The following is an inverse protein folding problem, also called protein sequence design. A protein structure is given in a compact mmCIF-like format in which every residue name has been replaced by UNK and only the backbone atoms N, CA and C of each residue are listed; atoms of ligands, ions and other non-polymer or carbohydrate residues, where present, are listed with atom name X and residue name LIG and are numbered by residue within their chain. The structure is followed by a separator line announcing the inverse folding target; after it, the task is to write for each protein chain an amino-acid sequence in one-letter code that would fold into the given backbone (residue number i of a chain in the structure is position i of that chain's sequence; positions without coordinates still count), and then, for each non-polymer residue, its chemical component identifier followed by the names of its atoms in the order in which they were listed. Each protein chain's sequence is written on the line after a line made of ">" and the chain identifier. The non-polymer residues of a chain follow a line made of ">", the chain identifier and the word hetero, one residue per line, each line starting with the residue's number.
data_IF_117240125803
#
_entry.id   IF_117240125803
#
_cell.length_a   1.000
_cell.length_b   1.000
_cell.length_c   1.000
_cell.angle_alpha   90.00
_cell.angle_beta   90.00
_cell.angle_gamma   90.00
#
_symmetry.space_group_name_H-M   'P 1'
#
loop_
_entity.id
_entity.type
_entity.pdbx_description
1 polymer ?
#
# COMPACT_ATOMS: atom_id res chain seq x y z
N UNK A 1 16.31 -10.28 7.38
CA UNK A 1 17.20 -11.80 7.13
C UNK A 1 18.54 -11.24 7.29
N UNK A 2 19.48 -11.98 7.97
CA UNK A 2 20.28 -11.60 7.73
C UNK A 2 21.52 -11.81 6.87
N UNK A 3 22.12 -10.73 6.27
CA UNK A 3 22.98 -10.30 5.21
C UNK A 3 23.61 -11.24 5.07
N UNK A 4 24.55 -12.16 4.06
CA UNK A 4 25.46 -12.71 4.14
C UNK A 4 27.05 -11.87 4.94
N UNK A 5 27.87 -12.10 5.43
CA UNK A 5 28.98 -11.44 5.50
C UNK A 5 29.93 -10.65 4.85
N UNK A 6 29.80 -12.13 3.44
CA UNK A 6 30.34 -11.72 2.20
C UNK A 6 29.59 -10.50 1.29
N UNK A 7 28.72 -10.12 1.29
CA UNK A 7 27.79 -9.31 0.30
C UNK A 7 27.85 -8.11 1.34
N UNK A 8 27.41 -8.36 2.58
CA UNK A 8 28.08 -6.71 2.86
C UNK A 8 29.05 -6.17 3.21
N UNK A 9 30.62 -7.06 2.82
CA UNK A 9 31.88 -6.84 2.69
C UNK A 9 31.86 -6.17 1.33
N UNK A 10 31.29 -6.94 0.09
CA UNK A 10 31.60 -6.27 -0.96
C UNK A 10 30.57 -5.23 -1.33
N UNK A 11 29.23 -4.99 -0.62
CA UNK A 11 28.68 -3.43 -0.59
C UNK A 11 29.34 -2.61 -0.12
N UNK A 12 30.33 -2.63 0.63
CA UNK A 12 30.79 -1.74 1.40
C UNK A 12 32.31 -1.53 0.85
N UNK A 13 33.05 -2.48 0.17
CA UNK A 13 34.40 -2.44 -0.93
C UNK A 13 34.14 -2.26 -2.11
N UNK A 14 32.86 -2.61 -2.61
CA UNK A 14 32.85 -2.53 -3.82
C UNK A 14 31.46 -1.35 -4.74
N UNK A 15 31.11 -1.03 -4.01
CA UNK A 15 29.87 -0.22 -3.76
C UNK A 15 30.22 1.25 -3.14
N UNK A 16 29.75 1.24 -1.91
CA UNK A 16 29.86 2.28 -0.97
C UNK A 16 31.44 3.08 -1.12
N UNK A 17 32.46 2.28 -1.28
CA UNK A 17 33.93 2.98 -0.89
C UNK A 17 34.01 3.72 -2.56
N UNK A 18 33.86 2.89 -3.45
CA UNK A 18 33.89 3.35 -5.21
C UNK A 18 33.42 4.13 -5.38
N UNK A 19 32.19 4.04 -5.11
CA UNK A 19 30.95 5.09 -6.33
C UNK A 19 30.61 6.37 -4.82
N UNK A 20 30.38 5.58 -3.84
CA UNK A 20 29.51 6.56 -2.97
C UNK A 20 27.87 6.56 -2.56
N UNK A 21 27.91 6.33 -1.79
CA UNK A 21 26.45 6.07 -1.06
C UNK A 21 25.36 6.68 -1.63
N UNK A 22 25.93 8.52 -1.83
CA UNK A 22 24.82 9.29 -2.61
C UNK A 22 24.59 9.13 -3.84
N UNK A 23 25.85 9.26 -4.41
CA UNK A 23 26.21 9.18 -6.25
C UNK A 23 25.11 7.62 -6.50
N UNK A 24 25.33 7.01 -5.93
CA UNK A 24 25.17 5.49 -6.21
C UNK A 24 23.22 5.70 -6.28
N UNK A 25 22.58 6.09 -5.25
CA UNK A 25 21.32 5.95 -5.13
C UNK A 25 20.89 7.32 -5.98
N UNK A 26 21.25 8.73 -6.20
CA UNK A 26 21.30 9.37 -7.58
C UNK A 26 21.29 8.16 -9.07
N UNK A 27 22.33 7.72 -9.27
CA UNK A 27 22.27 6.93 -10.14
C UNK A 27 20.96 5.73 -10.21
N UNK A 28 20.87 5.06 -9.35
CA UNK A 28 19.42 4.40 -8.68
C UNK A 28 18.26 5.38 -9.06
N UNK A 29 17.82 5.99 -8.84
CA UNK A 29 16.87 7.45 -9.04
C UNK A 29 16.83 7.47 -10.62
N UNK A 30 17.59 7.78 -11.11
CA UNK A 30 17.55 8.26 -12.55
C UNK A 30 17.28 6.98 -13.10
N UNK A 31 17.67 5.91 -12.75
CA UNK A 31 17.25 4.63 -13.45
C UNK A 31 15.93 4.27 -12.95
N UNK A 32 15.19 4.43 -12.05
CA UNK A 32 14.05 3.82 -11.85
C UNK A 32 13.16 4.91 -12.07
N UNK A 33 13.48 6.10 -12.91
CA UNK A 33 12.82 7.14 -13.51
C UNK A 33 12.50 6.78 -14.69
N UNK A 34 13.09 5.88 -15.40
CA UNK A 34 13.14 5.79 -16.74
C UNK A 34 11.70 4.80 -17.29
N UNK A 35 10.86 5.68 -17.91
CA UNK A 35 9.85 5.08 -18.64
C UNK A 35 9.92 4.45 -19.32
N UNK A 36 10.84 3.75 -19.97
CA UNK A 36 11.40 2.70 -21.25
C UNK A 36 11.70 1.37 -20.17
N UNK A 37 12.14 1.09 -18.91
CA UNK A 37 12.17 0.59 -18.43
C UNK A 37 11.42 -1.19 -18.04
N UNK A 38 11.63 -1.97 -19.19
CA UNK A 38 11.10 -3.44 -19.24
C UNK A 38 10.86 -3.99 -17.61
N UNK A 39 9.75 -4.17 -17.49
CA UNK A 39 9.24 -4.97 -16.17
C UNK A 39 10.60 -5.74 -15.68
N UNK A 40 11.05 -6.64 -16.58
CA UNK A 40 11.94 -7.90 -16.55
C UNK A 40 13.37 -7.37 -15.92
N UNK A 41 13.83 -5.86 -16.42
CA UNK A 41 15.13 -5.40 -16.41
C UNK A 41 14.50 -4.91 -14.70
N UNK A 42 13.76 -4.10 -15.26
CA UNK A 42 13.21 -3.29 -13.56
C UNK A 42 12.84 -4.29 -12.16
N UNK A 43 12.61 -5.83 -12.53
CA UNK A 43 12.35 -6.74 -11.29
C UNK A 43 13.69 -6.96 -11.02
N UNK A 44 14.63 -7.14 -11.87
CA UNK A 44 15.91 -7.65 -11.56
C UNK A 44 16.53 -6.77 -10.85
N UNK A 45 16.54 -4.82 -11.28
CA UNK A 45 17.18 -3.86 -10.68
C UNK A 45 16.68 -4.03 -9.36
N UNK A 46 15.35 -3.81 -9.03
CA UNK A 46 15.07 -3.97 -7.85
C UNK A 46 15.68 -5.31 -6.49
N UNK A 47 15.22 -6.57 -7.47
CA UNK A 47 15.71 -7.47 -6.55
C UNK A 47 17.77 -7.68 -5.88
N UNK A 48 17.81 -6.99 -6.74
CA UNK A 48 19.58 -6.59 -6.51
C UNK A 48 19.51 -5.84 -5.31
N UNK A 49 18.82 -4.45 -5.72
CA UNK A 49 18.85 -3.00 -4.76
C UNK A 49 18.19 -3.52 -3.80
N UNK A 50 16.98 -4.29 -3.49
CA UNK A 50 16.69 -4.88 -2.07
C UNK A 50 17.86 -4.87 -1.14
N UNK A 51 18.76 -5.83 -1.56
CA UNK A 51 20.13 -6.36 -0.81
C UNK A 51 20.74 -4.92 -0.61
N UNK A 52 21.24 -4.19 -1.73
CA UNK A 52 21.93 -3.31 -1.09
C UNK A 52 21.82 -1.96 -0.75
N UNK A 53 20.02 -1.48 -0.68
CA UNK A 53 20.00 -0.58 0.36
C UNK A 53 19.23 -1.15 1.39
N UNK A 54 19.70 -2.04 1.83
CA UNK A 54 19.51 -2.51 2.98
C UNK A 54 20.59 -2.59 3.69
N UNK A 55 21.22 -1.64 3.12
CA UNK A 55 23.06 -0.99 4.17
C UNK A 55 22.69 0.24 5.00
N UNK A 56 22.93 0.34 5.98
CA UNK A 56 22.78 1.54 6.82
C UNK A 56 23.58 2.67 6.46
N UNK A 57 24.29 2.57 5.53
CA UNK A 57 25.12 3.80 4.84
C UNK A 57 24.20 4.45 4.24
N UNK A 58 23.07 4.11 3.51
CA UNK A 58 22.73 4.54 2.43
C UNK A 58 21.58 5.65 3.06
N UNK A 59 21.18 4.97 4.38
CA UNK A 59 19.90 5.74 5.09
C UNK A 59 19.90 7.34 5.02
N UNK A 60 21.26 8.05 5.10
CA UNK A 60 20.89 9.61 5.42
C UNK A 60 20.82 10.32 3.94
N UNK A 61 20.73 9.24 2.88
CA UNK A 61 20.58 9.85 1.54
C UNK A 61 19.09 9.59 0.34
N UNK A 62 18.43 8.64 1.64
CA UNK A 62 17.02 8.43 0.86
C UNK A 62 16.32 9.68 0.46
N UNK A 63 16.16 10.42 1.30
CA UNK A 63 15.67 11.56 1.14
C UNK A 63 16.60 12.56 0.03
N UNK A 64 17.84 12.57 0.05
CA UNK A 64 17.78 13.62 -0.59
C UNK A 64 18.06 13.53 -2.01
N UNK A 65 18.43 12.36 -2.10
CA UNK A 65 18.32 11.74 -3.62
C UNK A 65 16.77 11.17 -4.08
N UNK A 66 15.72 11.52 -3.35
CA UNK A 66 14.15 11.14 -3.92
C UNK A 66 14.20 9.87 -4.56
N UNK A 67 15.09 8.70 -4.26
CA UNK A 67 14.93 7.43 -4.18
C UNK A 67 13.85 6.99 -3.85
N UNK A 68 13.01 7.08 -2.24
CA UNK A 68 12.01 7.09 -1.79
C UNK A 68 10.58 7.34 -2.64
N UNK A 69 10.27 8.40 -3.40
CA UNK A 69 9.68 8.59 -3.97
C UNK A 69 9.78 8.13 -5.50
N UNK A 70 10.71 7.30 -6.05
CA UNK A 70 10.37 6.86 -7.54
C UNK A 70 9.83 5.45 -6.78
N UNK A 71 10.70 4.58 -5.65
CA UNK A 71 10.28 3.73 -5.43
C UNK A 71 8.69 3.46 -5.23
N UNK A 72 8.05 4.54 -4.50
CA UNK A 72 6.69 4.91 -4.08
C UNK A 72 5.68 5.21 -5.50
N UNK A 73 6.68 5.37 -6.16
CA UNK A 73 5.68 5.93 -7.89
C UNK A 73 5.53 4.21 -8.60
N UNK A 74 6.43 3.72 -8.10
CA UNK A 74 6.55 2.34 -8.85
C UNK A 74 5.58 1.34 -8.04
N UNK A 75 5.55 1.50 -7.01
CA UNK A 75 4.65 0.42 -6.19
C UNK A 75 3.13 0.85 -6.35
N UNK A 76 2.82 2.70 -7.03
CA UNK A 76 1.46 3.03 -7.09
C UNK A 76 1.39 1.95 -8.73
N UNK A 77 2.31 2.28 -9.67
CA UNK A 77 1.81 1.75 -10.77
C UNK A 77 2.11 0.17 -10.60
N UNK A 78 2.23 -0.39 -10.30
CA UNK A 78 1.98 -2.18 -10.02
C UNK A 78 0.54 -2.10 -9.84
N UNK A 79 0.33 -1.46 -8.99
CA UNK A 79 -0.84 -1.28 -7.42
C UNK A 79 -2.25 -0.81 -8.99
N UNK A 80 -1.70 -0.19 -9.61
CA UNK A 80 -2.90 0.19 -10.79
C UNK A 80 -3.39 -0.11 -11.98
N UNK A 81 -2.32 -1.67 -11.71
CA UNK A 81 -2.54 -2.68 -13.33
C UNK A 81 -3.62 -3.61 -12.95
N UNK A 82 -4.13 -3.27 -14.07
CA UNK A 82 -5.95 -3.56 -14.63
C UNK A 82 -5.88 -5.18 -14.29
N UNK A 83 -5.16 -5.87 -14.70
CA UNK A 83 -4.68 -7.28 -14.76
C UNK A 83 -3.34 -7.59 -13.57
N UNK A 84 -3.51 -8.01 -12.59
CA UNK A 84 -2.41 -8.98 -11.64
C UNK A 84 -1.91 -9.96 -12.51
N UNK A 85 -0.77 -9.52 -13.38
CA UNK A 85 0.17 -10.84 -13.70
C UNK A 85 1.22 -11.81 -12.53
N UNK A 86 0.86 -12.96 -11.95
CA UNK A 86 2.12 -13.55 -11.11
C UNK A 86 3.29 -13.20 -11.77
N UNK A 87 4.42 -13.43 -11.08
CA UNK A 87 5.52 -13.05 -11.42
C UNK A 87 6.07 -12.05 -11.37
N UNK A 88 6.83 -11.10 -12.40
CA UNK A 88 7.66 -10.11 -12.02
C UNK A 88 7.29 -9.02 -11.86
N UNK A 89 5.85 -8.87 -11.95
CA UNK A 89 5.04 -7.32 -11.61
C UNK A 89 4.73 -7.85 -10.38
N UNK A 90 4.23 -9.12 -9.50
CA UNK A 90 4.18 -9.46 -8.13
C UNK A 90 5.88 -9.19 -7.38
N UNK A 91 7.15 -9.65 -7.97
CA UNK A 91 8.11 -9.29 -7.84
C UNK A 91 8.69 -7.80 -7.66
N UNK A 92 8.04 -6.84 -8.35
CA UNK A 92 8.77 -5.32 -8.39
C UNK A 92 7.79 -4.82 -7.17
N UNK A 93 6.37 -5.40 -6.66
CA UNK A 93 5.74 -4.46 -5.78
C UNK A 93 6.84 -4.97 -4.32
N UNK A 94 6.64 -6.66 -4.26
CA UNK A 94 7.58 -7.21 -3.19
C UNK A 94 8.87 -6.97 -3.07
N UNK A 95 10.00 -6.62 -3.91
CA UNK A 95 11.05 -6.36 -3.19
C UNK A 95 10.80 -4.81 -2.85
N UNK A 96 9.99 -3.88 -3.58
CA UNK A 96 9.73 -2.44 -2.89
C UNK A 96 8.69 -2.10 -1.38
N UNK A 97 8.47 -3.27 -1.07
CA UNK A 97 7.45 -3.39 -0.03
C UNK A 97 8.63 -3.83 0.77
N UNK A 98 9.16 -4.57 0.82
CA UNK A 98 10.89 -4.93 1.42
C UNK A 98 11.62 -4.16 1.66
N UNK A 99 12.05 -3.24 0.94
CA UNK A 99 13.04 -2.06 1.00
C UNK A 99 11.80 -0.83 1.86
N UNK A 100 10.90 -0.58 1.89
CA UNK A 100 10.00 -0.11 2.98
C UNK A 100 9.70 -0.24 4.28
N UNK A 101 9.70 -2.06 4.37
CA UNK A 101 9.63 -2.21 6.04
C UNK A 101 11.49 -2.46 6.53
N UNK A 102 12.28 -2.25 5.85
CA UNK A 102 13.53 -1.88 6.13
C UNK A 102 13.76 -0.57 6.55
N UNK A 103 13.56 0.32 5.51
CA UNK A 103 13.40 1.53 6.04
C UNK A 103 12.95 2.09 7.16
N UNK A 104 12.24 1.73 7.35
CA UNK A 104 11.04 2.31 8.72
C UNK A 104 11.59 1.60 9.82
N UNK A 105 11.95 0.13 10.15
CA UNK A 105 13.01 -0.39 10.92
C UNK A 105 14.38 0.12 11.49
N UNK A 106 14.84 0.76 10.16
CA UNK A 106 17.09 0.43 10.64
C UNK A 106 17.12 1.88 9.96
N UNK A 107 16.53 2.87 9.53
CA UNK A 107 17.10 4.73 9.18
C UNK A 107 16.28 5.23 10.19
N UNK A 108 16.88 6.55 10.24
CA UNK A 108 16.26 7.25 11.66
C UNK A 108 14.89 7.95 10.70
N UNK A 109 14.52 8.08 12.04
CA UNK A 109 12.79 8.35 11.43
C UNK A 109 12.48 9.61 10.86
N UNK A 110 13.74 10.74 10.26
CA UNK A 110 13.06 11.81 9.85
C UNK A 110 13.57 11.46 8.50
N UNK A 111 14.59 10.65 8.00
CA UNK A 111 15.04 9.88 6.53
C UNK A 111 14.22 9.10 6.18
N UNK A 112 13.65 8.47 6.49
CA UNK A 112 13.05 7.03 6.28
C UNK A 112 11.39 7.61 6.57
N UNK A 113 10.93 6.61 7.62
CA UNK A 113 9.51 6.75 7.79
C UNK A 113 8.34 7.61 7.96
N UNK A 114 8.96 8.70 8.60
CA UNK A 114 8.62 10.34 8.42
C UNK A 114 8.11 10.70 6.83
N UNK A 115 8.80 10.38 5.80
CA UNK A 115 9.33 10.90 4.54
C UNK A 115 7.50 10.04 3.90
N UNK A 116 8.09 8.21 4.14
CA UNK A 116 7.08 7.87 3.63
C UNK A 116 5.40 8.04 4.11
N UNK A 117 5.15 8.13 5.70
CA UNK A 117 4.23 8.80 6.02
C UNK A 117 3.59 10.16 5.61
N UNK A 118 4.15 10.91 5.40
CA UNK A 118 4.01 12.71 5.33
C UNK A 118 3.49 12.83 3.98
N UNK A 119 4.40 12.48 3.17
CA UNK A 119 4.89 12.77 1.82
C UNK A 119 4.06 11.95 0.81
N UNK A 120 4.59 10.56 1.23
CA UNK A 120 3.70 9.23 0.19
C UNK A 120 2.92 8.52 0.50
N UNK A 121 1.85 8.76 1.43
CA UNK A 121 0.90 8.25 1.86
C UNK A 121 1.17 6.70 2.22
N UNK A 122 2.19 5.92 2.73
CA UNK A 122 2.92 4.93 2.32
C UNK A 122 1.50 3.66 2.94
N UNK A 123 0.93 4.06 3.91
CA UNK A 123 -0.43 3.24 4.27
C UNK A 123 -1.34 2.81 2.97
N UNK A 124 -1.91 3.67 1.95
CA UNK A 124 -2.67 3.56 0.93
C UNK A 124 -1.73 2.92 0.08
N UNK A 125 -0.48 3.02 0.04
CA UNK A 125 -0.30 1.42 -1.48
C UNK A 125 -0.03 1.14 -0.83
N UNK A 126 0.45 0.39 0.54
CA UNK A 126 0.36 -0.66 1.11
C UNK A 126 -0.90 -1.68 1.36
N UNK A 127 -2.17 -0.92 1.79
CA UNK A 127 -3.60 -1.12 1.71
C UNK A 127 -3.18 -1.72 0.23
N UNK A 128 -3.63 -1.04 -0.78
CA UNK A 128 -3.80 -1.29 -2.17
C UNK A 128 -2.96 -2.69 -3.06
N UNK A 129 -1.58 -2.37 -2.30
CA UNK A 129 -1.10 -3.78 -2.28
C UNK A 129 -1.64 -5.22 -1.88
N UNK A 130 -1.95 -4.89 -0.73
CA UNK A 130 -2.75 -6.25 -0.07
C UNK A 130 -3.85 -6.60 -0.63
N UNK A 131 -4.65 -5.71 -1.18
CA UNK A 131 -6.10 -5.94 -2.05
C UNK A 131 -5.59 -6.61 -3.32
N UNK A 132 -4.03 -5.90 -4.19
CA UNK A 132 -3.76 -6.65 -5.02
C UNK A 132 -3.10 -8.10 -5.01
N UNK A 133 -2.40 -8.14 -3.78
CA UNK A 133 -1.86 -9.70 -3.12
C UNK A 133 -2.83 -10.44 -2.95
N UNK A 134 -4.13 -10.20 -2.44
CA UNK A 134 -5.20 -10.91 -2.37
C UNK A 134 -5.98 -11.85 -3.71
N UNK A 135 -5.66 -11.05 -4.87
CA UNK A 135 -5.70 -11.38 -5.94
C UNK A 135 -4.52 -12.72 -6.67
N UNK A 136 -3.59 -12.60 -6.77
CA UNK A 136 -2.40 -12.73 -6.51
C UNK A 136 -2.04 -14.53 -5.87
N UNK A 137 -2.27 -13.77 -5.10
CA UNK A 137 -1.92 -14.87 -4.07
C UNK A 137 -0.34 -15.61 -3.86
N UNK A 138 0.63 -15.13 -3.93
CA UNK A 138 2.47 -15.06 -3.74
C UNK A 138 2.50 -15.50 -2.22
N UNK A 139 3.29 -16.66 -1.90
CA UNK A 139 3.77 -16.57 -0.45
C UNK A 139 4.56 -16.06 -0.43
N UNK A 140 5.83 -15.55 -1.34
CA UNK A 140 6.70 -14.09 -1.09
C UNK A 140 5.50 -13.13 -0.90
N UNK A 141 4.50 -12.75 -1.22
CA UNK A 141 3.90 -11.49 -1.52
C UNK A 141 3.49 -11.38 0.28
N UNK A 142 2.97 -12.52 0.71
CA UNK A 142 2.58 -12.64 2.24
C UNK A 142 3.78 -12.02 3.10
N UNK A 143 4.71 -12.54 2.98
CA UNK A 143 6.28 -12.87 3.59
C UNK A 143 6.59 -10.98 4.49
N UNK A 144 6.31 -10.14 2.60
CA UNK A 144 6.92 -8.85 3.06
C UNK A 144 5.56 -8.03 3.42
N UNK A 145 4.40 -8.22 3.14
CA UNK A 145 3.05 -7.68 3.29
C UNK A 145 3.49 -8.00 5.17
N UNK A 146 3.57 -8.89 5.60
CA UNK A 146 4.19 -9.36 7.41
C UNK A 146 4.85 -8.71 8.24
N UNK A 147 6.33 -8.47 7.10
CA UNK A 147 7.49 -8.19 7.64
C UNK A 147 7.23 -6.22 7.69
N UNK A 148 6.54 -5.94 6.77
CA UNK A 148 6.14 -4.76 6.58
C UNK A 148 5.18 -3.94 7.74
N UNK A 149 3.68 -4.70 8.12
CA UNK A 149 2.91 -4.76 9.07
C UNK A 149 3.81 -4.97 10.68
N UNK A 150 4.92 -5.76 10.99
CA UNK A 150 5.37 -5.83 11.96
C UNK A 150 6.41 -4.87 12.40
N UNK A 151 7.27 -4.08 11.44
CA UNK A 151 8.19 -2.82 11.16
C UNK A 151 7.07 -1.66 11.54
N UNK A 152 5.88 -1.33 11.28
CA UNK A 152 4.91 -0.43 11.60
C UNK A 152 4.43 -0.42 12.67
N UNK A 153 3.94 -2.04 12.56
CA UNK A 153 3.64 -1.92 14.63
C UNK A 153 4.63 -1.43 15.36
N UNK A 154 5.90 -2.01 15.32
CA UNK A 154 6.87 -1.38 15.89
C UNK A 154 7.01 0.44 16.19
N UNK A 155 7.00 0.92 14.97
CA UNK A 155 7.12 1.64 14.66
C UNK A 155 6.04 2.88 15.34
N UNK A 156 4.68 2.11 15.63
CA UNK A 156 3.45 2.47 15.94
C UNK A 156 3.88 2.87 17.87
N UNK A 157 4.51 1.43 18.14
CA UNK A 157 4.44 1.44 19.22
C UNK A 157 5.79 2.77 19.88
N UNK A 158 6.98 3.10 19.15
CA UNK A 158 7.92 3.56 19.63
C UNK A 158 7.29 5.03 19.30
N UNK A 159 6.47 5.23 18.70
CA UNK A 159 5.98 6.71 18.74
C UNK A 159 4.67 7.05 19.77
N UNK A 160 3.90 5.75 20.22
CA UNK A 160 3.11 6.22 21.02
C UNK A 160 3.90 6.46 22.75
N UNK A 161 4.78 5.69 22.26
CA UNK A 161 5.79 6.04 23.99
C UNK A 161 5.78 7.72 23.96
N UNK A 162 6.19 8.18 22.78
CA UNK A 162 6.39 9.64 22.72
C UNK A 162 4.97 10.67 23.06
N UNK A 163 5.55 11.78 23.37
CA UNK A 163 4.69 12.71 24.11
C UNK A 163 3.26 12.78 22.67
N UNK A 164 1.58 12.71 23.21
CA UNK A 164 0.82 12.94 22.41
C UNK A 164 0.49 13.71 22.04
N UNK A 165 1.57 15.05 22.19
CA UNK A 165 1.52 15.96 21.33
C UNK A 165 2.44 15.75 19.54
N UNK A 166 3.06 15.11 19.59
CA UNK A 166 4.25 14.45 19.05
C UNK A 166 3.40 14.69 17.38
N UNK A 167 3.62 15.67 16.82
CA UNK A 167 3.13 15.67 14.98
C UNK A 167 3.25 14.42 14.56
N UNK A 168 4.21 14.11 14.35
CA UNK A 168 4.77 12.48 13.39
C UNK A 168 3.74 11.28 14.28
N UNK A 169 3.36 11.19 15.74
CA UNK A 169 2.65 10.39 15.97
C UNK A 169 1.39 10.55 14.98
N UNK A 170 0.86 12.04 15.36
CA UNK A 170 -0.61 12.21 14.95
C UNK A 170 -0.53 12.38 13.27
N UNK A 171 0.45 12.23 12.72
CA UNK A 171 0.49 11.91 11.15
C UNK A 171 0.04 10.86 10.63
N UNK A 172 1.22 9.53 11.62
CA UNK A 172 0.91 8.03 11.56
C UNK A 172 -0.65 7.75 11.78
N UNK A 173 -1.12 8.16 12.94
CA UNK A 173 -2.36 7.70 12.98
C UNK A 173 -3.18 8.12 11.97
N UNK A 174 -3.60 9.25 11.62
CA UNK A 174 -4.01 10.04 10.29
C UNK A 174 -3.69 9.11 8.88
N UNK A 175 -2.72 8.98 8.71
CA UNK A 175 -2.80 8.46 7.16
C UNK A 175 -3.19 6.90 7.55
N UNK A 176 -3.08 6.14 8.92
CA UNK A 176 -3.11 4.98 8.90
C UNK A 176 -4.60 4.63 8.77
N UNK A 177 -5.44 5.56 9.61
CA UNK A 177 -6.89 5.24 10.18
C UNK A 177 -7.88 5.71 8.84
N UNK A 178 -7.16 5.87 7.44
CA UNK A 178 -7.66 6.48 6.31
C UNK A 178 -7.78 4.83 5.77
N UNK A 179 -7.01 3.95 5.80
CA UNK A 179 -7.25 2.70 5.27
C UNK A 179 -7.25 1.92 6.08
N UNK A 180 -7.15 1.49 7.60
CA UNK A 180 -7.04 0.45 8.09
C UNK A 180 -8.41 0.16 8.29
N UNK A 181 -9.39 0.52 8.65
CA UNK A 181 -11.04 0.18 8.61
C UNK A 181 -11.20 -0.68 7.19
N UNK A 182 -11.26 0.39 6.08
CA UNK A 182 -12.01 0.33 4.61
C UNK A 182 -11.06 -1.36 4.28
N UNK A 183 -9.91 -1.46 4.68
CA UNK A 183 -8.95 -2.89 4.28
C UNK A 183 -9.90 -3.88 5.68
N UNK A 184 -10.09 -3.66 6.48
CA UNK A 184 -10.36 -4.79 7.53
C UNK A 184 -11.84 -5.37 7.16
N UNK A 185 -12.68 -4.18 6.48
CA UNK A 185 -14.49 -4.30 5.73
C UNK A 185 -14.05 -5.05 4.50
N UNK A 186 -13.25 -4.75 3.98
CA UNK A 186 -13.06 -5.49 2.18
C UNK A 186 -13.29 -6.85 2.64
N UNK A 187 -12.12 -7.92 3.41
CA UNK A 187 -12.48 -9.35 3.26
C UNK A 187 -13.91 -9.77 2.69
N UNK A 188 -15.06 -9.16 2.40
CA UNK A 188 -16.25 -9.41 1.68
C UNK A 188 -16.28 -9.71 0.41
N UNK A 189 -14.87 -8.90 0.00
CA UNK A 189 -14.71 -9.13 -1.79
C UNK A 189 -13.20 -10.04 -1.96
N UNK A 190 -12.51 -10.34 -0.58
CA UNK A 190 -11.50 -10.89 -1.16
C UNK A 190 -11.77 -12.26 -1.09
N UNK A 191 -12.91 -12.82 -1.26
CA UNK A 191 -13.68 -14.45 -0.97
C UNK A 191 -13.50 -15.07 -2.53
N UNK A 192 -13.33 -14.26 -3.20
CA UNK A 192 -12.88 -14.94 -4.91
C UNK A 192 -12.24 -15.90 -4.99
N UNK A 193 -11.50 -16.44 -4.00
CA UNK A 193 -10.55 -17.75 -4.01
C UNK A 193 -10.91 -19.00 -2.85
N UNK A 194 -11.54 -19.89 -3.82
CA UNK A 194 -12.05 -21.35 -3.40
C UNK A 194 -10.59 -22.09 -3.19
N UNK A 195 -9.60 -21.49 -2.94
CA UNK A 195 -8.46 -22.35 -2.86
C UNK A 195 -8.08 -22.25 -1.05
N UNK A 196 -7.80 -23.47 -0.24
CA UNK A 196 -7.73 -23.21 1.00
C UNK A 196 -6.48 -22.37 1.60
N UNK A 197 -5.30 -21.77 0.74
CA UNK A 197 -4.68 -21.80 1.09
C UNK A 197 -4.75 -19.75 1.08
N UNK A 198 -5.01 -19.53 0.10
CA UNK A 198 -6.07 -17.98 0.06
C UNK A 198 -7.04 -17.61 1.43
N UNK A 199 -7.77 -18.77 2.07
CA UNK A 199 -8.22 -18.25 3.14
C UNK A 199 -7.06 -18.04 4.06
N UNK A 200 -6.22 -19.12 4.25
CA UNK A 200 -5.22 -18.48 5.15
C UNK A 200 -4.29 -17.94 5.05
N UNK A 201 -3.91 -17.26 3.93
CA UNK A 201 -2.92 -15.82 3.39
C UNK A 201 -3.83 -14.89 3.92
N UNK A 202 -5.32 -15.06 3.69
CA UNK A 202 -6.31 -13.52 3.89
C UNK A 202 -6.68 -13.44 5.41
N UNK A 203 -6.77 -14.66 6.18
CA UNK A 203 -6.41 -14.46 7.41
C UNK A 203 -5.29 -14.14 8.09
N UNK A 204 -3.99 -14.29 7.47
CA UNK A 204 -2.35 -13.72 8.34
C UNK A 204 -2.58 -12.31 7.87
N UNK A 205 -3.05 -11.93 6.68
CA UNK A 205 -2.51 -10.48 6.27
C UNK A 205 -3.49 -9.61 7.03
N UNK A 206 -5.14 -9.89 7.07
CA UNK A 206 -6.15 -9.17 8.18
C UNK A 206 -5.57 -9.63 9.48
N UNK A 207 -5.07 -10.16 9.81
CA UNK A 207 -4.65 -10.26 11.25
C UNK A 207 -3.13 -9.33 11.59
N UNK A 208 -2.25 -9.37 11.07
CA UNK A 208 -1.24 -8.74 10.71
C UNK A 208 -1.51 -7.07 10.54
N UNK A 209 -2.23 -6.92 9.67
CA UNK A 209 -2.83 -5.19 9.44
C UNK A 209 -4.15 -5.02 10.45
N UNK A 210 -4.56 -6.12 11.26
CA UNK A 210 -5.62 -5.65 12.15
C UNK A 210 -4.18 -5.26 13.49
N UNK A 211 -3.19 -5.42 13.87
CA UNK A 211 -2.12 -5.61 15.23
C UNK A 211 -1.60 -3.92 14.77
N UNK A 212 -1.51 -3.91 13.18
CA UNK A 212 -0.97 -2.70 13.01
C UNK A 212 -1.52 -1.19 13.41
N UNK A 213 -2.93 -1.55 13.25
CA UNK A 213 -3.82 -0.24 14.26
C UNK A 213 -4.26 -0.59 15.48
N UNK A 214 -4.83 -1.72 15.78
CA UNK A 214 -4.88 -2.02 16.90
C UNK A 214 -3.97 -1.11 17.95
N UNK A 215 -2.50 -2.92 17.72
CA UNK A 215 -1.05 -2.65 18.98
C UNK A 215 -0.42 -1.33 18.56
N UNK A 216 -0.25 -1.19 16.95
CA UNK A 216 0.41 0.18 16.83
C UNK A 216 -0.24 1.41 16.90
N UNK A 217 -1.38 1.64 16.88
CA UNK A 217 -1.89 3.05 16.76
C UNK A 217 -2.86 3.09 17.93
N UNK A 218 -2.99 2.04 18.45
CA UNK A 218 -4.26 2.38 19.98
C UNK A 218 -5.28 2.42 18.94
N UNK A 219 -5.94 1.51 18.04
CA UNK A 219 -7.26 1.80 17.27
C UNK A 219 -8.21 0.60 17.98
N UNK A 220 -9.40 1.41 17.72
CA UNK A 220 -10.75 0.54 18.44
C UNK A 220 -11.56 0.13 16.99
N UNK A 221 -11.56 -1.16 16.97
CA UNK A 221 -12.19 -1.32 15.79
C UNK A 221 -13.12 -1.27 15.34
N UNK A 222 -14.71 -1.83 16.18
CA UNK A 222 -15.83 -1.32 16.40
C UNK A 222 -15.78 0.39 16.39
N UNK A 223 -15.31 0.82 17.00
CA UNK A 223 -15.37 2.55 17.09
C UNK A 223 -14.70 3.15 15.34
N UNK A 224 -13.48 2.85 14.95
CA UNK A 224 -13.03 3.24 13.70
C UNK A 224 -14.14 2.40 12.45
N UNK A 225 -14.31 1.67 12.65
CA UNK A 225 -15.47 0.96 11.40
C UNK A 225 -16.82 1.83 11.83
N UNK A 226 -17.05 2.23 12.73
CA UNK A 226 -18.80 3.25 12.99
C UNK A 226 -17.89 4.27 12.31
N UNK A 227 -16.69 4.91 12.70
CA UNK A 227 -16.68 6.19 12.20
C UNK A 227 -16.14 5.96 10.47
N UNK A 228 -15.61 5.06 10.16
CA UNK A 228 -15.04 4.95 8.90
C UNK A 228 -16.86 5.05 7.96
N UNK A 229 -17.90 3.81 8.49
CA UNK A 229 -19.09 4.11 7.91
C UNK A 229 -19.94 5.19 7.59
N UNK A 230 -19.48 6.20 8.80
CA UNK A 230 -20.19 7.46 9.18
C UNK A 230 -19.58 9.07 7.99
N UNK A 231 -17.95 8.25 7.83
CA UNK A 231 -16.83 9.08 6.61
C UNK A 231 -17.86 8.68 5.41
N UNK A 232 -17.68 7.44 4.88
CA UNK A 232 -18.18 7.19 3.86
C UNK A 232 -19.75 7.61 3.14
N UNK A 233 -20.68 7.28 3.70
CA UNK A 233 -21.72 8.39 3.50
C UNK A 233 -21.70 9.47 2.97
N UNK A 234 -20.86 10.55 3.40
CA UNK A 234 -20.44 11.86 2.69
C UNK A 234 -19.48 11.48 1.73
N UNK A 235 -18.77 10.54 1.49
CA UNK A 235 -17.48 10.79 0.30
C UNK A 235 -17.51 10.23 -0.90
N UNK A 236 -16.90 10.67 -1.69
CA UNK A 236 -17.35 9.86 -3.48
C UNK A 236 -16.76 8.72 -3.41
N UNK A 237 -17.85 7.85 -4.05
CA UNK A 237 -17.03 6.17 -4.20
C UNK A 237 -16.20 5.99 -5.27
N UNK A 238 -15.83 6.99 -5.91
CA UNK A 238 -14.97 6.97 -7.10
C UNK A 238 -13.41 6.90 -6.73
N UNK A 239 -12.68 6.49 -6.27
CA UNK A 239 -11.48 6.33 -5.94
C UNK A 239 -10.19 7.10 -6.06
N UNK A 240 -10.34 7.81 -7.57
CA UNK A 240 -9.51 8.84 -8.08
C UNK A 240 -9.95 10.07 -7.84
N UNK A 241 -11.53 10.34 -7.21
CA UNK A 241 -11.93 11.58 -6.83
C UNK A 241 -11.33 11.96 -5.83
N UNK A 242 -10.64 13.65 -5.66
CA UNK A 242 -10.32 14.00 -4.51
C UNK A 242 -11.31 14.26 -3.80
N UNK A 243 -12.65 13.81 -3.70
CA UNK A 243 -13.25 14.15 -2.47
C UNK A 243 -13.65 12.54 -2.11
N UNK A 244 -13.41 11.84 -2.21
CA UNK A 244 -13.27 9.98 -2.19
C UNK A 244 -12.52 9.94 -0.34
N UNK A 245 -11.67 11.10 -0.09
CA UNK A 245 -10.77 10.91 1.16
C UNK A 245 -11.20 11.88 2.05
N UNK A 246 -11.98 13.05 1.27
CA UNK A 246 -12.72 14.33 1.80
C UNK A 246 -14.07 14.69 1.56
N UNK A 247 -14.74 15.26 2.71
CA UNK A 247 -16.00 15.59 2.23
C UNK A 247 -16.10 16.83 1.56
N UNK A 248 -16.96 16.32 0.50
CA UNK A 248 -17.36 17.74 -0.54
C UNK A 248 -17.89 18.83 -0.57
N UNK A 249 -18.21 19.78 -0.82
CA UNK A 249 -18.88 20.95 -0.75
C UNK A 249 -20.08 20.64 -0.95
N UNK A 250 -20.68 19.91 -1.74
CA UNK A 250 -22.01 19.44 -1.48
C UNK A 250 -22.27 17.99 -1.48
N UNK A 251 -23.20 17.67 -0.97
CA UNK A 251 -23.57 16.09 -0.95
C UNK A 251 -23.54 15.18 -1.67
N UNK A 252 -23.17 13.97 -1.33
CA UNK A 252 -22.73 13.08 -2.62
C UNK A 252 -24.61 12.42 -2.71
N UNK A 253 -24.51 12.07 -3.85
CA UNK A 253 -25.60 11.07 -4.66
C UNK A 253 -25.41 10.05 -4.73
N UNK A 254 -26.27 8.97 -3.82
CA UNK A 254 -26.68 7.36 -3.94
C UNK A 254 -26.82 7.48 -5.31
N UNK A 255 -26.07 5.68 -6.15
CA UNK A 255 -25.94 5.47 -7.11
C UNK A 255 -27.59 4.87 -7.27
N UNK A 256 -28.42 5.40 -7.94
CA UNK A 256 -29.86 5.20 -8.20
C UNK A 256 -30.22 3.25 -8.38
N UNK A 257 -29.19 3.01 -8.71
CA UNK A 257 -29.22 1.74 -9.36
C UNK A 257 -28.64 0.19 -8.17
N UNK A 258 -27.64 0.48 -7.15
CA UNK A 258 -27.45 -0.29 -5.89
C UNK A 258 -28.07 0.14 -4.59
N UNK A 259 -28.36 2.04 -4.28
CA UNK A 259 -28.74 2.37 -3.34
C UNK A 259 -27.61 2.58 -1.99
N UNK A 260 -26.19 2.18 -2.42
CA UNK A 260 -24.81 1.79 -2.00
C UNK A 260 -23.43 2.75 -2.21
N UNK A 261 -23.52 3.07 -3.36
CA UNK A 261 -22.21 4.03 -3.62
C UNK A 261 -22.79 5.27 -3.88
N UNK A 262 -22.05 6.13 -3.69
CA UNK A 262 -22.26 7.97 -3.61
C UNK A 262 -21.26 8.32 -4.28
N UNK A 263 -21.51 9.59 -5.02
CA UNK A 263 -20.92 10.66 -5.70
C UNK A 263 -21.19 12.05 -5.79
N UNK A 264 -20.20 13.13 -5.69
CA UNK A 264 -20.01 13.85 -5.56
C UNK A 264 -20.51 14.50 -7.32
N UNK A 265 -20.84 14.45 -8.11
CA UNK A 265 -21.24 14.03 -9.17
C UNK A 265 -21.05 13.30 -10.29
N UNK A 266 -22.24 13.36 -11.07
CA UNK A 266 -22.24 12.37 -12.47
C UNK A 266 -20.95 12.29 -13.01
N UNK A 267 -20.00 13.09 -13.35
CA UNK A 267 -18.78 12.61 -14.18
C UNK A 267 -18.04 11.40 -13.40
N UNK A 268 -18.02 11.21 -11.77
CA UNK A 268 -17.95 10.73 -11.01
C UNK A 268 -18.32 9.05 -10.74
N UNK A 269 -19.75 9.35 -11.35
CA UNK A 269 -20.51 8.43 -11.80
C UNK A 269 -19.99 7.73 -12.45
N UNK A 270 -19.94 7.83 -13.99
CA UNK A 270 -19.82 7.87 -14.92
C UNK A 270 -18.48 7.04 -15.13
N UNK A 271 -17.56 7.62 -14.56
CA UNK A 271 -16.00 6.73 -14.15
C UNK A 271 -16.02 5.18 -13.14
N UNK A 272 -16.83 5.53 -12.63
CA UNK A 272 -16.59 4.72 -11.71
C UNK A 272 -17.39 3.31 -12.19
N UNK A 273 -18.47 3.91 -13.13
CA UNK A 273 -19.05 2.46 -13.83
C UNK A 273 -18.17 1.96 -14.23
N UNK A 274 -17.39 2.87 -15.51
CA UNK A 274 -16.65 2.38 -16.26
C UNK A 274 -15.36 1.59 -15.49
N UNK A 275 -15.03 2.09 -14.09
CA UNK A 275 -13.73 1.38 -13.70
C UNK A 275 -14.27 0.15 -12.88
N UNK A 276 -15.30 -0.45 -13.18
CA UNK A 276 -15.91 -1.58 -12.85
C UNK A 276 -17.49 -1.58 -11.95
N UNK A 277 -17.76 -0.29 -11.54
CA UNK A 277 -19.06 -0.27 -10.46
C UNK A 277 -20.09 -0.75 -11.39
N UNK A 278 -20.21 -1.08 -12.63
CA UNK A 278 -21.31 -2.16 -13.61
C UNK A 278 -21.23 -3.52 -13.01
N UNK A 279 -20.27 -3.97 -12.79
CA UNK A 279 -19.96 -5.16 -12.40
C UNK A 279 -20.54 -5.58 -10.85
N UNK A 280 -20.60 -4.86 -10.41
CA UNK A 280 -20.89 -4.54 -8.68
C UNK A 280 -21.60 -4.40 -8.21
N UNK A 281 -22.59 -3.18 -9.02
CA UNK A 281 -23.70 -2.75 -9.31
C UNK A 281 -24.86 -4.19 -8.72
N UNK A 282 -25.58 -3.94 -7.98
CA UNK A 282 -26.97 -5.15 -7.40
C UNK A 282 -27.95 -4.53 -8.39
N UNK A 283 -28.00 -3.71 -9.21
CA UNK A 283 -29.03 -3.88 -10.08
C UNK A 283 -29.04 -4.42 -11.49
N UNK A 284 -27.53 -4.88 -11.80
CA UNK A 284 -27.57 -5.68 -12.65
C UNK A 284 -27.85 -7.47 -11.83
N UNK A 285 -27.61 -7.94 -11.01
CA UNK A 285 -27.53 -9.17 -10.12
C UNK A 285 -28.79 -9.83 -9.67
N UNK A 286 -29.74 -8.67 -10.06
CA UNK A 286 -31.41 -8.79 -9.79
C UNK A 286 -32.11 -8.72 -10.73
N UNK A 287 -31.70 -8.51 -12.09
CA UNK A 287 -32.26 -8.47 -13.43
C UNK A 287 -31.90 -9.74 -13.74
N UNK A 288 -31.18 -10.35 -13.46
CA UNK A 288 -30.47 -12.03 -14.25
C UNK A 288 -31.54 -12.80 -14.35
N UNK A 289 -32.92 -12.77 -13.17
CA UNK A 289 -33.60 -14.31 -13.09
C UNK A 289 -35.10 -13.16 -12.95
N UNK A 290 -35.76 -13.06 -14.60
CA UNK A 290 -37.19 -12.98 -14.50
C UNK A 290 -37.21 -12.65 -16.03
N UNK A 291 -36.95 -13.65 -17.18
CA UNK A 291 -37.70 -13.16 -18.29
C UNK A 291 -38.64 -14.55 -17.87
N UNK A 292 -39.76 -13.81 -18.89
CA UNK A 292 -40.98 -14.66 -18.53
C UNK A 292 -41.35 -16.01 -19.67
N UNK A 293 -41.15 -17.03 -18.70
CA UNK A 293 -41.37 -18.57 -19.54
C UNK A 293 -43.08 -18.07 -20.09
N UNK A 294 -42.42 -18.87 -21.91
CA UNK A 294 -44.58 -18.31 -22.73
C UNK A 294 -44.43 -19.94 -22.42
#
# INVERSE_FOLDING_TARGET
>A
MKQPKELARFIESEVIRQYGAEKYLLRLFITLRDTQLEDRALSTILSVQQTVLSNKAFGPYFVTTGVLGALCDILERENNREVPEPGIVSSIAESTVDIFGWITEEVPLAEGAAILIREHNIFHLIARYILHLSKTLTARGLDYVLEFCRANEHLGQRLAARSGKNALRKDYQRALRQEWAPLLIAPDNLHTLNHPDGVRIIKLVRQAWWRLGSVGAGFNEEKEKKEYEKRAEKMCSWRECCWHTIEPPSPTKLCQGCGEARYCGSPCQRRDWKGGHERACRRLKNTSHHGPVP
#
